data_IF_303690681646
#
_entry.id   IF_303690681646
#
_cell.length_a   1.000
_cell.length_b   1.000
_cell.length_c   1.000
_cell.angle_alpha   90.00
_cell.angle_beta   90.00
_cell.angle_gamma   90.00
#
_symmetry.space_group_name_H-M   'P 1'
#
loop_
_entity.id
_entity.type
_entity.pdbx_description
1 polymer ?
#
# COMPACT_ATOMS: atom_id res chain seq x y z
N UNK A 1 24.30 -26.44 -19.08
CA UNK A 1 23.59 -25.81 -18.11
C UNK A 1 22.23 -24.99 -18.61
N UNK A 2 21.63 -25.40 -18.99
CA UNK A 2 20.83 -24.65 -19.97
C UNK A 2 19.01 -24.98 -20.00
N UNK A 3 18.45 -25.75 -19.05
CA UNK A 3 17.07 -25.83 -18.76
C UNK A 3 16.78 -24.57 -17.66
N UNK A 4 17.46 -23.81 -17.32
CA UNK A 4 16.74 -22.77 -15.87
C UNK A 4 16.78 -21.53 -16.62
N UNK A 5 17.80 -21.19 -17.56
CA UNK A 5 17.57 -19.80 -18.32
C UNK A 5 16.87 -19.98 -19.69
N UNK A 6 16.72 -21.33 -20.40
CA UNK A 6 15.76 -21.58 -21.05
C UNK A 6 14.46 -21.22 -20.45
N UNK A 7 13.74 -21.99 -19.36
CA UNK A 7 12.26 -21.70 -19.00
C UNK A 7 12.30 -20.45 -18.14
N UNK A 8 13.31 -19.36 -17.31
CA UNK A 8 13.39 -18.30 -17.53
C UNK A 8 13.09 -17.73 -18.83
N UNK A 9 13.11 -17.69 -19.87
CA UNK A 9 13.15 -16.51 -20.97
C UNK A 9 11.49 -16.95 -21.57
N UNK A 10 11.21 -18.39 -21.29
CA UNK A 10 10.00 -18.84 -21.54
C UNK A 10 8.86 -18.45 -20.78
N UNK A 11 9.36 -18.38 -19.60
CA UNK A 11 8.47 -17.29 -18.55
C UNK A 11 8.29 -15.61 -18.62
N UNK A 12 9.53 -14.97 -19.02
CA UNK A 12 9.39 -13.67 -19.90
C UNK A 12 8.01 -13.75 -20.91
N UNK A 13 8.71 -14.30 -21.78
CA UNK A 13 7.59 -14.06 -23.06
C UNK A 13 6.44 -14.02 -22.88
N UNK A 14 5.85 -15.17 -22.36
CA UNK A 14 4.47 -15.52 -21.58
C UNK A 14 3.97 -14.38 -20.48
N UNK A 15 4.50 -13.71 -19.71
CA UNK A 15 4.77 -12.72 -18.99
C UNK A 15 4.14 -11.39 -20.03
N UNK A 16 5.41 -10.98 -21.03
CA UNK A 16 4.69 -10.15 -21.99
C UNK A 16 3.86 -10.73 -22.91
N UNK A 17 3.37 -11.91 -23.42
CA UNK A 17 2.11 -12.10 -24.06
C UNK A 17 0.79 -11.69 -22.50
N UNK A 18 0.53 -12.16 -21.55
CA UNK A 18 0.19 -11.66 -20.83
C UNK A 18 -0.61 -10.62 -20.93
N UNK A 19 0.64 -9.74 -20.61
CA UNK A 19 0.47 -8.27 -20.33
C UNK A 19 0.31 -7.41 -21.55
N UNK A 20 0.27 -8.18 -22.94
CA UNK A 20 -0.71 -7.57 -24.22
C UNK A 20 -2.08 -8.01 -24.20
N UNK A 21 -2.33 -8.66 -23.42
CA UNK A 21 -3.56 -9.19 -23.39
C UNK A 21 -4.37 -9.01 -22.30
N UNK A 22 -3.72 -7.53 -21.26
CA UNK A 22 -4.55 -6.91 -20.29
C UNK A 22 -4.89 -8.21 -19.62
N UNK A 23 -4.12 -9.36 -19.69
CA UNK A 23 -4.09 -10.36 -18.32
C UNK A 23 -3.34 -10.24 -16.91
N UNK A 24 -3.58 -8.77 -16.54
CA UNK A 24 -2.92 -8.63 -15.29
C UNK A 24 -2.68 -9.05 -14.59
N UNK A 25 -3.55 -10.25 -14.02
CA UNK A 25 -3.42 -11.56 -12.79
C UNK A 25 -2.32 -11.85 -12.72
N UNK A 26 -2.36 -12.54 -14.38
CA UNK A 26 -1.98 -14.29 -15.01
C UNK A 26 -0.30 -13.77 -15.39
N UNK A 27 -0.25 -12.51 -15.98
CA UNK A 27 0.86 -11.65 -15.94
C UNK A 27 1.95 -11.43 -15.31
N UNK A 28 1.08 -11.07 -13.83
CA UNK A 28 1.90 -10.69 -12.57
C UNK A 28 2.46 -11.71 -12.24
N UNK A 29 1.67 -12.94 -12.62
CA UNK A 29 2.10 -13.73 -11.38
C UNK A 29 2.99 -15.27 -12.28
N UNK A 30 3.39 -14.79 -13.72
CA UNK A 30 4.28 -15.27 -14.61
C UNK A 30 5.83 -14.30 -14.07
N UNK A 31 5.41 -13.05 -13.84
CA UNK A 31 6.71 -12.34 -13.30
C UNK A 31 7.32 -12.55 -11.96
N UNK A 32 6.05 -12.97 -11.19
CA UNK A 32 6.29 -13.35 -9.75
C UNK A 32 7.29 -14.77 -9.92
N UNK A 33 6.83 -15.50 -10.63
CA UNK A 33 7.90 -16.85 -10.83
C UNK A 33 9.16 -16.82 -11.52
N UNK A 34 9.53 -15.62 -12.76
CA UNK A 34 10.55 -15.05 -13.18
C UNK A 34 11.88 -14.98 -12.03
N UNK A 35 10.95 -13.81 -10.96
CA UNK A 35 12.21 -13.94 -10.21
C UNK A 35 12.83 -14.62 -9.06
N UNK A 36 11.75 -15.56 -9.18
CA UNK A 36 12.04 -16.99 -8.21
C UNK A 36 13.06 -17.78 -8.92
N UNK A 37 13.03 -17.58 -10.33
CA UNK A 37 13.93 -18.02 -11.00
C UNK A 37 15.13 -17.52 -11.16
N UNK A 38 15.06 -16.02 -11.20
CA UNK A 38 16.47 -15.42 -11.24
C UNK A 38 17.27 -15.24 -9.94
N UNK A 39 16.09 -15.22 -8.91
CA UNK A 39 16.75 -15.23 -7.58
C UNK A 39 17.73 -16.75 -7.40
N UNK A 40 17.10 -18.09 -7.51
CA UNK A 40 17.61 -19.23 -7.90
C UNK A 40 18.89 -19.09 -8.72
N UNK A 41 18.78 -18.52 -9.98
CA UNK A 41 20.42 -18.40 -10.32
C UNK A 41 21.29 -17.79 -9.54
N UNK A 42 20.71 -16.46 -8.88
CA UNK A 42 22.14 -15.31 -9.22
C UNK A 42 22.62 -16.39 -7.52
N UNK A 43 22.12 -16.84 -6.55
CA UNK A 43 22.84 -17.85 -5.46
C UNK A 43 22.98 -18.77 -6.11
N UNK A 44 22.93 -19.31 -7.38
CA UNK A 44 23.92 -20.29 -8.16
C UNK A 44 24.95 -19.83 -8.52
N UNK A 45 25.10 -18.80 -8.73
CA UNK A 45 26.37 -17.44 -9.47
C UNK A 45 26.69 -17.44 -8.72
N UNK A 46 28.62 -17.43 -9.44
CA UNK A 46 29.63 -17.23 -8.15
C UNK A 46 29.43 -15.61 -7.58
N UNK A 47 29.66 -15.46 -6.62
CA UNK A 47 29.42 -13.92 -6.20
C UNK A 47 30.90 -13.29 -7.13
N UNK A 48 30.47 -12.03 -7.38
CA UNK A 48 30.81 -10.47 -7.90
C UNK A 48 31.24 -10.86 -8.89
N UNK A 49 30.82 -12.11 -10.18
CA UNK A 49 31.35 -12.61 -11.41
C UNK A 49 30.06 -11.44 -11.92
N UNK A 50 30.65 -11.55 -13.43
CA UNK A 50 30.05 -10.75 -14.69
C UNK A 50 28.16 -11.32 -14.99
N UNK A 51 27.98 -12.75 -14.90
CA UNK A 51 27.18 -13.24 -14.72
C UNK A 51 25.94 -13.06 -13.30
N UNK A 52 26.43 -12.92 -12.47
CA UNK A 52 26.12 -12.64 -11.57
C UNK A 52 25.60 -11.24 -11.43
N UNK A 53 26.33 -10.24 -12.16
CA UNK A 53 25.43 -8.90 -12.35
C UNK A 53 24.84 -8.71 -13.52
N UNK A 54 24.87 -9.59 -14.35
CA UNK A 54 24.03 -9.37 -15.64
C UNK A 54 22.39 -9.69 -14.76
N UNK A 55 21.89 -10.80 -14.03
CA UNK A 55 21.15 -11.31 -13.47
C UNK A 55 20.17 -10.99 -12.38
N UNK A 56 21.69 -10.11 -11.77
CA UNK A 56 21.51 -8.92 -10.39
C UNK A 56 20.65 -7.98 -11.63
N UNK A 57 20.92 -7.24 -12.80
CA UNK A 57 20.34 -6.45 -13.62
C UNK A 57 19.10 -6.75 -13.80
N UNK A 58 18.73 -7.95 -14.56
CA UNK A 58 17.65 -8.68 -15.08
C UNK A 58 16.50 -8.33 -14.10
N UNK A 59 16.77 -9.03 -12.84
CA UNK A 59 16.11 -8.91 -11.84
C UNK A 59 15.38 -7.99 -11.45
N UNK A 60 16.29 -6.74 -11.54
CA UNK A 60 15.50 -5.22 -10.90
C UNK A 60 14.42 -4.69 -12.37
N UNK A 61 14.75 -5.19 -13.35
CA UNK A 61 14.05 -4.71 -14.48
C UNK A 61 12.90 -5.33 -14.12
N UNK A 62 13.05 -7.12 -13.94
CA UNK A 62 11.55 -7.46 -13.84
C UNK A 62 10.86 -7.48 -12.70
N UNK A 63 11.49 -6.66 -11.34
CA UNK A 63 10.87 -6.47 -10.36
C UNK A 63 10.01 -5.18 -10.57
N UNK A 64 11.03 -4.50 -11.18
CA UNK A 64 10.14 -2.91 -11.43
C UNK A 64 8.59 -2.74 -12.72
N UNK A 65 9.00 -3.92 -13.99
CA UNK A 65 7.59 -4.11 -14.32
C UNK A 65 6.70 -5.12 -13.80
N UNK A 66 7.08 -5.81 -12.65
CA UNK A 66 5.96 -6.27 -11.90
C UNK A 66 5.41 -5.48 -10.98
N UNK A 67 5.86 -4.53 -10.59
CA UNK A 67 5.30 -3.58 -9.43
C UNK A 67 4.40 -2.36 -10.19
N UNK A 68 5.19 -2.21 -11.65
CA UNK A 68 4.43 -1.33 -12.70
C UNK A 68 3.01 -1.88 -12.93
N UNK A 69 2.68 -2.98 -13.22
CA UNK A 69 1.59 -3.95 -13.53
C UNK A 69 0.74 -3.83 -12.37
N UNK A 70 0.92 -4.12 -10.53
CA UNK A 70 0.77 -3.74 -10.26
C UNK A 70 0.11 -2.59 -9.40
N UNK A 71 0.40 -1.36 -10.03
CA UNK A 71 0.34 -0.24 -9.82
C UNK A 71 -1.03 0.03 -10.92
N UNK A 72 -0.97 -0.26 -12.10
CA UNK A 72 -1.82 -0.54 -13.47
C UNK A 72 -2.98 -1.22 -13.00
N UNK A 73 -2.77 -2.15 -12.48
CA UNK A 73 -4.03 -3.20 -11.77
C UNK A 73 -5.21 -2.26 -10.74
N UNK A 74 -4.42 -1.27 -10.08
CA UNK A 74 -5.13 -0.96 -9.06
C UNK A 74 -5.59 0.33 -9.30
N UNK A 75 -4.72 1.03 -10.36
CA UNK A 75 -5.15 1.90 -11.14
C UNK A 75 -6.85 2.00 -12.19
N UNK A 76 -6.94 1.03 -12.36
CA UNK A 76 -8.11 0.45 -13.10
C UNK A 76 -9.34 0.50 -12.24
N UNK A 77 -9.40 0.84 -10.73
CA UNK A 77 -10.68 0.62 -10.35
C UNK A 77 -11.21 1.96 -10.15
N UNK A 78 -10.70 3.17 -10.58
CA UNK A 78 -11.35 4.91 -10.25
C UNK A 78 -11.79 5.18 -11.81
N UNK A 79 -13.26 4.75 -11.69
CA UNK A 79 -14.02 5.34 -13.37
C UNK A 79 -13.36 7.06 -12.91
N UNK A 80 -14.06 7.88 -14.26
CA UNK A 80 -13.97 9.16 -14.37
C UNK A 80 -12.74 9.71 -13.97
N UNK A 81 -11.31 9.96 -15.38
CA UNK A 81 -12.06 11.63 -16.11
C UNK A 81 -12.48 12.53 -15.41
N UNK A 82 -12.21 13.51 -14.82
CA UNK A 82 -12.52 14.63 -15.56
C UNK A 82 -11.88 15.97 -14.51
N UNK A 83 -11.26 16.59 -15.37
CA UNK A 83 -10.48 17.83 -15.38
C UNK A 83 -8.38 17.38 -15.01
N UNK A 84 -7.93 17.14 -15.83
CA UNK A 84 -6.55 17.73 -16.23
C UNK A 84 -6.98 19.15 -17.30
N UNK A 85 -6.51 20.11 -16.28
CA UNK A 85 -6.73 21.28 -17.45
C UNK A 85 -5.26 21.64 -17.51
N UNK A 86 -4.89 22.04 -18.99
CA UNK A 86 -3.76 22.87 -19.70
C UNK A 86 -3.48 24.16 -19.19
N UNK A 87 -2.32 24.50 -18.42
CA UNK A 87 -2.39 26.07 -18.49
C UNK A 87 -2.35 26.31 -20.15
N UNK A 88 -2.72 27.93 -20.13
CA UNK A 88 -1.81 28.81 -20.14
C UNK A 88 -2.48 30.55 -20.33
N UNK A 89 -1.65 31.69 -19.97
CA UNK A 89 -2.35 32.72 -19.55
C UNK A 89 -2.82 33.44 -21.01
N UNK A 90 -4.09 34.43 -20.56
CA UNK A 90 -3.44 36.47 -20.77
C UNK A 90 -4.75 36.86 -20.17
N UNK A 91 -4.33 38.28 -19.50
CA UNK A 91 -5.13 39.37 -19.90
C UNK A 91 -6.66 40.13 -19.83
N UNK A 92 -6.72 40.87 -19.48
CA UNK A 92 -7.73 42.45 -19.35
C UNK A 92 -8.85 42.46 -19.01
N UNK A 93 -8.86 43.29 -17.76
CA UNK A 93 -9.68 44.40 -17.77
C UNK A 93 -12.00 44.04 -17.67
N UNK A 94 -11.88 44.88 -17.15
CA UNK A 94 -13.52 45.66 -16.52
C UNK A 94 -14.77 45.04 -16.77
N UNK A 95 -15.71 45.25 -15.45
CA UNK A 95 -15.99 46.61 -14.76
C UNK A 95 -17.21 46.74 -14.15
N UNK A 96 -17.03 47.61 -13.23
CA UNK A 96 -18.89 47.84 -11.92
C UNK A 96 -19.17 46.52 -11.19
N UNK A 97 -19.57 46.55 -10.25
CA UNK A 97 -20.23 48.06 -9.46
C UNK A 97 -21.71 47.08 -8.69
N UNK A 98 -22.22 47.19 -8.35
CA UNK A 98 -22.46 47.95 -6.87
C UNK A 98 -22.95 47.40 -5.97
N UNK A 99 -22.81 47.86 -4.52
CA UNK A 99 -23.34 46.92 -3.33
C UNK A 99 -24.55 47.85 -2.69
N UNK A 100 -25.44 46.38 -1.75
CA UNK A 100 -26.46 46.70 -1.14
C UNK A 100 -26.13 45.83 0.14
N UNK A 101 -26.27 46.83 0.97
CA UNK A 101 -26.69 45.83 2.50
C UNK A 101 -28.19 45.74 3.39
N UNK A 102 -27.82 45.20 4.78
CA UNK A 102 -28.78 45.08 6.00
C UNK A 102 -30.27 44.60 4.53
N UNK A 103 -31.48 44.48 5.76
CA UNK A 103 -31.31 44.19 7.75
C UNK A 103 -33.06 43.95 7.22
N UNK A 104 -33.53 42.97 8.42
CA UNK A 104 -33.15 42.18 9.75
C UNK A 104 -34.65 41.60 9.88
N UNK A 105 -34.40 40.98 11.82
CA UNK A 105 -35.09 40.42 12.58
C UNK A 105 -36.20 39.72 12.21
N UNK A 106 -36.47 38.55 13.25
CA UNK A 106 -37.00 38.19 14.44
C UNK A 106 -38.38 37.59 14.16
N UNK A 107 -38.59 36.63 15.29
CA UNK A 107 -39.57 35.78 15.04
C UNK A 107 -39.42 34.54 15.55
N UNK A 108 -39.85 34.03 16.94
CA UNK A 108 -39.47 32.30 17.26
C UNK A 108 -41.05 32.74 17.93
N UNK A 109 -41.46 31.64 18.80
CA UNK A 109 -41.19 30.11 18.74
C UNK A 109 -42.26 29.27 18.84
N UNK A 110 -42.08 27.72 19.14
CA UNK A 110 -43.30 26.82 19.72
C UNK A 110 -42.56 25.29 19.88
N UNK A 111 -43.50 24.72 20.52
CA UNK A 111 -42.73 23.64 21.37
C UNK A 111 -44.11 22.37 21.07
N UNK A 112 -43.14 21.34 20.74
CA UNK A 112 -43.80 19.83 21.05
C UNK A 112 -43.08 19.20 21.15
N UNK A 113 -42.77 17.84 22.50
CA UNK A 113 -44.05 16.46 22.51
C UNK A 113 -43.34 15.90 21.03
N UNK A 114 -42.91 14.49 21.46
CA UNK A 114 -43.38 13.35 22.52
C UNK A 114 -42.25 12.09 21.89
N UNK A 115 -41.85 11.96 23.38
CA UNK A 115 -41.14 10.34 23.40
C UNK A 115 -42.00 8.81 22.29
N UNK A 116 -40.26 8.36 22.49
CA UNK A 116 -40.22 7.21 22.64
C UNK A 116 -41.17 5.75 21.97
N UNK A 117 -40.56 5.14 21.00
CA UNK A 117 -40.68 3.72 21.04
C UNK A 117 -39.57 3.08 20.07
N UNK A 118 -38.21 2.21 20.14
CA UNK A 118 -37.72 0.89 20.70
C UNK A 118 -38.68 -0.29 19.29
N UNK A 119 -37.64 -1.11 19.03
CA UNK A 119 -36.97 -2.08 18.83
C UNK A 119 -37.38 -2.15 16.94
N UNK A 120 -36.71 -3.41 16.80
CA UNK A 120 -36.82 -3.57 15.05
C UNK A 120 -35.70 -3.30 14.13
N UNK A 121 -34.95 -3.55 14.67
CA UNK A 121 -33.58 -3.77 13.06
C UNK A 121 -32.38 -4.24 13.31
N UNK A 122 -32.62 -5.56 14.10
CA UNK A 122 -31.18 -6.54 14.42
C UNK A 122 -30.83 -7.02 13.03
N UNK A 123 -29.32 -6.88 12.87
CA UNK A 123 -28.80 -8.30 12.17
C UNK A 123 -28.61 -7.71 10.45
N UNK A 124 -27.55 -6.50 10.69
CA UNK A 124 -26.47 -7.01 9.16
C UNK A 124 -25.44 -5.72 9.11
N UNK A 125 -24.48 -5.74 10.60
CA UNK A 125 -23.89 -4.79 10.29
C UNK A 125 -22.07 -5.37 10.90
N UNK A 126 -21.96 -6.81 11.42
CA UNK A 126 -20.84 -6.88 12.01
C UNK A 126 -19.55 -6.86 11.15
N UNK A 127 -19.76 -7.64 9.94
CA UNK A 127 -18.91 -7.25 8.88
C UNK A 127 -18.37 -6.07 8.06
N UNK A 128 -18.63 -4.96 8.18
CA UNK A 128 -19.03 -4.39 7.40
C UNK A 128 -17.85 -3.40 8.76
N UNK A 129 -18.15 -2.99 9.94
CA UNK A 129 -17.19 -2.45 10.76
C UNK A 129 -15.70 -3.16 10.83
N UNK A 130 -15.88 -4.37 11.21
CA UNK A 130 -14.36 -5.23 10.84
C UNK A 130 -13.81 -4.82 9.49
N UNK A 131 -14.49 -4.97 8.37
CA UNK A 131 -13.49 -4.39 6.92
C UNK A 131 -12.75 -3.30 6.85
N UNK A 132 -13.99 -1.79 7.45
CA UNK A 132 -13.16 -0.61 7.54
C UNK A 132 -12.43 -0.61 8.93
N UNK A 133 -12.26 -1.14 9.75
CA UNK A 133 -11.57 -1.08 11.33
C UNK A 133 -10.25 -1.68 10.80
N UNK A 134 -10.22 -2.76 10.03
CA UNK A 134 -8.66 -3.55 9.15
C UNK A 134 -8.38 -2.43 8.21
N UNK A 135 -9.05 -2.08 6.97
CA UNK A 135 -8.24 -1.03 6.60
C UNK A 135 -7.44 0.12 7.56
N UNK A 136 -8.35 1.15 7.94
CA UNK A 136 -7.75 1.53 8.80
C UNK A 136 -6.42 1.16 9.56
N UNK A 137 -6.30 -0.13 10.37
CA UNK A 137 -5.10 -0.56 10.91
C UNK A 137 -4.25 -1.24 9.80
N UNK A 138 -4.33 -1.31 8.44
CA UNK A 138 -3.48 -1.30 7.20
C UNK A 138 -2.83 -0.13 7.00
N UNK A 139 -3.29 1.16 7.12
CA UNK A 139 -2.54 2.28 6.91
C UNK A 139 -2.17 2.73 7.69
N UNK A 140 -2.84 2.18 8.99
CA UNK A 140 -1.97 2.88 10.42
C UNK A 140 -0.67 2.46 10.22
N UNK A 141 -0.51 0.73 10.50
CA UNK A 141 0.96 0.22 10.20
C UNK A 141 1.93 0.57 8.85
N UNK A 142 1.18 0.67 7.85
CA UNK A 142 2.07 1.68 6.61
C UNK A 142 2.74 2.94 7.12
N UNK A 143 2.29 3.71 7.51
CA UNK A 143 2.48 5.06 7.81
C UNK A 143 3.27 4.93 9.22
N UNK A 144 3.36 3.74 10.06
CA UNK A 144 4.46 3.60 10.98
C UNK A 144 5.68 3.09 10.55
N UNK A 145 5.46 1.96 9.69
CA UNK A 145 6.63 1.15 9.06
C UNK A 145 7.15 1.92 8.23
N UNK A 146 6.67 3.13 7.29
CA UNK A 146 8.03 4.15 6.69
C UNK A 146 8.28 4.93 7.95
N UNK A 147 7.80 5.87 8.82
CA UNK A 147 8.63 6.45 9.55
C UNK A 147 9.61 5.65 10.63
N UNK A 148 9.23 4.26 10.71
CA UNK A 148 10.17 3.67 11.49
C UNK A 148 11.76 3.66 10.88
N UNK A 149 11.55 3.47 9.62
CA UNK A 149 12.40 2.84 8.96
C UNK A 149 13.48 4.15 8.49
N UNK A 150 12.85 5.51 8.26
CA UNK A 150 13.28 6.35 8.06
C UNK A 150 13.70 7.20 9.85
N UNK A 151 13.46 6.94 10.80
CA UNK A 151 14.41 7.32 12.05
C UNK A 151 15.55 6.33 11.86
N UNK A 152 15.00 5.07 11.83
CA UNK A 152 16.02 4.01 11.76
C UNK A 152 17.44 4.47 10.51
N UNK A 153 17.24 4.61 9.36
CA UNK A 153 18.32 5.11 8.87
C UNK A 153 18.97 6.46 8.64
N UNK A 154 18.26 6.91 9.73
CA UNK A 154 18.62 8.65 10.08
C UNK A 154 18.96 8.84 11.27
N UNK A 155 19.62 6.98 11.93
CA UNK A 155 20.28 6.99 13.39
C UNK A 155 19.53 7.38 14.57
N UNK A 156 18.53 7.46 14.35
CA UNK A 156 17.65 8.06 15.33
C UNK A 156 16.99 6.54 15.89
N UNK A 157 17.85 5.95 16.71
CA UNK A 157 17.34 4.44 16.95
C UNK A 157 16.28 4.68 18.57
N UNK A 158 16.11 5.22 19.22
CA UNK A 158 15.37 5.52 20.19
C UNK A 158 13.86 6.03 19.58
N UNK A 159 13.50 6.74 18.64
CA UNK A 159 12.39 7.45 17.76
C UNK A 159 12.49 5.78 17.24
N UNK A 160 13.21 5.17 16.36
CA UNK A 160 12.78 3.95 15.37
C UNK A 160 12.37 2.94 16.52
N UNK A 161 12.87 2.73 17.62
CA UNK A 161 12.25 1.67 18.74
C UNK A 161 10.90 1.93 19.08
N UNK A 162 10.49 3.34 19.45
CA UNK A 162 9.24 3.38 19.42
C UNK A 162 8.22 3.09 18.57
N UNK A 163 8.79 3.95 17.58
CA UNK A 163 7.73 3.50 16.18
C UNK A 163 7.88 2.21 15.63
N UNK A 164 8.50 1.04 15.48
CA UNK A 164 8.98 -0.01 15.55
C UNK A 164 7.75 -1.13 16.50
N UNK A 165 7.64 -0.39 17.70
CA UNK A 165 6.75 -0.84 18.82
C UNK A 165 5.49 -0.75 18.50
N UNK A 166 5.20 0.48 18.33
CA UNK A 166 3.88 1.05 17.77
C UNK A 166 3.25 -0.02 16.75
N UNK A 167 3.94 -0.31 15.84
CA UNK A 167 4.17 -0.88 14.59
C UNK A 167 3.63 -2.11 14.68
N UNK A 168 4.09 -3.22 15.56
CA UNK A 168 4.21 -4.22 16.40
C UNK A 168 2.52 -4.31 16.98
N UNK A 169 2.73 -3.65 17.48
CA UNK A 169 0.92 -3.15 18.32
C UNK A 169 -0.52 -3.28 17.45
N UNK A 170 -0.08 -2.34 16.07
CA UNK A 170 -0.93 -2.26 14.94
C UNK A 170 -1.03 -3.84 13.99
N UNK A 171 0.25 -3.68 14.04
CA UNK A 171 0.15 -5.07 12.97
C UNK A 171 -0.36 -6.71 14.37
N UNK A 172 -0.50 -6.98 15.24
CA UNK A 172 -1.11 -7.48 15.90
C UNK A 172 -2.39 -7.40 15.76
N UNK A 173 -3.05 -6.49 16.22
CA UNK A 173 -4.02 -5.45 15.89
C UNK A 173 -5.19 -6.08 14.77
N UNK A 174 -4.02 -5.87 13.53
CA UNK A 174 -4.84 -6.38 11.79
C UNK A 174 -5.05 -7.62 11.63
N UNK A 175 -3.83 -8.52 12.34
CA UNK A 175 -4.01 -9.85 12.24
C UNK A 175 -4.89 -10.81 13.01
N UNK A 176 -5.15 -9.79 14.32
CA UNK A 176 -7.28 -10.25 14.70
C UNK A 176 -8.14 -10.14 14.30
N UNK A 177 -7.99 -9.06 13.34
CA UNK A 177 -9.17 -8.20 12.30
C UNK A 177 -9.36 -9.47 11.03
N UNK A 178 -8.08 -9.46 10.47
CA UNK A 178 -8.43 -10.46 9.15
C UNK A 178 -8.48 -11.53 9.32
N UNK A 179 -9.39 -12.07 8.42
CA UNK A 179 -10.40 -13.14 8.38
C UNK A 179 -9.73 -14.30 7.63
N UNK A 180 -8.53 -14.00 6.02
CA UNK A 180 -8.06 -14.92 5.43
C UNK A 180 -6.49 -15.53 6.17
N UNK A 181 -6.46 -16.56 6.65
CA UNK A 181 -5.12 -17.43 7.07
C UNK A 181 -3.73 -16.84 5.76
N UNK A 182 -3.87 -16.98 4.81
CA UNK A 182 -2.75 -16.96 4.25
C UNK A 182 -2.13 -15.03 4.00
N UNK A 183 -3.50 -14.26 4.42
CA UNK A 183 -2.71 -12.49 5.18
C UNK A 183 -2.39 -12.47 6.39
N UNK A 184 -3.26 -13.27 7.11
CA UNK A 184 -2.60 -13.54 8.27
C UNK A 184 -1.00 -13.93 8.44
N UNK A 185 -1.27 -14.84 7.59
CA UNK A 185 0.54 -15.39 7.45
C UNK A 185 1.82 -14.25 6.80
N UNK A 186 1.02 -13.41 5.49
CA UNK A 186 1.78 -12.27 5.62
C UNK A 186 2.29 -11.10 6.66
N UNK A 187 1.14 -10.56 7.29
CA UNK A 187 0.74 -10.28 8.93
C UNK A 187 2.05 -10.15 9.79
N UNK A 188 2.00 -11.71 9.80
CA UNK A 188 3.48 -12.31 10.70
C UNK A 188 4.39 -12.65 10.19
N UNK A 189 4.89 -12.80 8.63
CA UNK A 189 6.02 -12.57 8.10
C UNK A 189 6.51 -11.16 8.60
N UNK A 190 5.66 -10.27 8.44
CA UNK A 190 6.04 -9.29 8.48
C UNK A 190 6.08 -8.20 9.91
N UNK A 191 5.82 -9.38 10.95
CA UNK A 191 5.65 -9.32 12.33
C UNK A 191 7.38 -9.31 12.82
N UNK A 192 7.57 -10.58 12.79
CA UNK A 192 9.33 -11.10 13.11
C UNK A 192 10.26 -10.15 12.25
N UNK A 193 9.98 -9.51 11.01
CA UNK A 193 11.37 -9.06 10.59
C UNK A 193 10.75 -7.65 11.45
N UNK A 194 10.26 -6.94 11.13
CA UNK A 194 10.13 -5.89 12.51
C UNK A 194 9.92 -5.66 14.08
N UNK A 195 10.08 -7.04 14.38
CA UNK A 195 10.18 -7.55 15.93
C UNK A 195 12.13 -7.46 15.69
N UNK A 196 13.13 -8.33 14.98
CA UNK A 196 14.04 -8.71 14.36
C UNK A 196 14.59 -7.01 14.97
N UNK A 197 14.39 -6.37 14.03
CA UNK A 197 15.25 -5.11 14.09
C UNK A 197 14.66 -3.96 15.18
N UNK A 198 13.62 -4.25 15.75
CA UNK A 198 13.86 -3.18 17.13
C UNK A 198 14.60 -4.05 18.02
N UNK A 199 14.75 -5.19 18.15
CA UNK A 199 15.21 -6.07 19.11
C UNK A 199 17.01 -5.87 19.06
N UNK A 200 17.31 -5.87 17.21
CA UNK A 200 18.95 -5.13 17.16
C UNK A 200 18.99 -3.91 17.56
N UNK A 201 18.03 -3.32 17.47
CA UNK A 201 17.97 -1.50 17.70
C UNK A 201 18.09 -1.55 18.86
N UNK A 202 17.35 -2.34 20.04
CA UNK A 202 17.13 -2.45 21.69
C UNK A 202 18.98 -2.69 22.14
N UNK A 203 19.78 -3.87 21.04
CA UNK A 203 20.99 -4.45 22.20
C UNK A 203 21.88 -2.92 21.39
N UNK A 204 21.70 -2.20 20.26
CA UNK A 204 22.30 -1.36 20.32
C UNK A 204 22.45 0.13 21.00
N UNK A 205 21.39 0.34 21.50
CA UNK A 205 20.83 1.50 22.32
C UNK A 205 21.50 0.91 23.80
N UNK A 206 21.95 -0.54 24.52
CA UNK A 206 21.89 -1.08 25.24
C UNK A 206 23.85 -1.14 25.36
N UNK A 207 24.60 -0.83 24.65
CA UNK A 207 26.10 -0.19 25.00
C UNK A 207 26.85 0.96 25.13
#
# INVERSE_FOLDING_TARGET
>A
MSSASSELQATLDKAQHAQSLHETSKALQLYQHALELLHAQIQAAAPASQQQQQLISLFKDVLTRAEDLKQAGTASQKPKQWLQAPQTPAAVSTSSGAPTAASASAGGPAAAQQSQAAAGAAQSAPAATAVAEYQQCKERARELAVQAVAADGSGQAAVALQLYSSLLEVLNRCHRLEGSPAVQAQIMARFQVYLERAELLRQLQGR
#
